data_IF_720300798779
#
_entry.id   IF_720300798779
#
_cell.length_a   1.000
_cell.length_b   1.000
_cell.length_c   1.000
_cell.angle_alpha   90.00
_cell.angle_beta   90.00
_cell.angle_gamma   90.00
#
_symmetry.space_group_name_H-M   'P 1'
#
loop_
_entity.id
_entity.type
_entity.pdbx_description
1 polymer ?
#
# COMPACT_ATOMS: atom_id res chain seq x y z
N UNK A 1 5.72 3.08 3.83
CA UNK A 1 4.93 4.43 2.90
C UNK A 1 4.36 3.41 1.93
N UNK A 2 5.07 1.86 1.66
CA UNK A 2 3.99 1.08 0.43
C UNK A 2 2.83 0.21 1.24
N UNK A 3 2.47 0.25 1.92
CA UNK A 3 1.71 -1.14 2.87
C UNK A 3 0.88 -0.53 3.49
N UNK A 4 0.27 0.89 3.36
CA UNK A 4 -0.68 1.72 4.42
C UNK A 4 -1.88 0.93 4.76
N UNK A 5 -2.53 0.50 3.65
CA UNK A 5 -3.82 -0.56 4.68
C UNK A 5 -3.36 -2.17 4.85
N UNK A 6 -2.41 -2.31 4.62
CA UNK A 6 -1.90 -3.81 4.39
C UNK A 6 -2.05 -4.04 5.98
N UNK A 7 -2.46 -5.44 6.18
CA UNK A 7 -2.38 -5.55 8.19
C UNK A 7 -0.96 -5.16 8.26
N UNK A 8 -1.13 -5.40 10.44
CA UNK A 8 0.50 -5.09 10.71
C UNK A 8 0.78 -6.40 10.75
N UNK A 9 0.18 -7.86 10.76
CA UNK A 9 0.67 -9.18 10.97
C UNK A 9 0.99 -9.25 9.61
N UNK A 10 0.60 -9.21 8.45
CA UNK A 10 1.61 -8.80 6.80
C UNK A 10 2.93 -8.13 6.75
N UNK A 11 3.13 -7.28 7.85
CA UNK A 11 3.78 -6.20 7.63
C UNK A 11 3.92 -4.69 7.27
N UNK A 12 2.63 -4.59 7.24
CA UNK A 12 2.10 -3.12 6.80
C UNK A 12 1.66 -2.47 7.94
N UNK A 13 1.08 -1.01 7.81
CA UNK A 13 0.85 -0.30 9.17
C UNK A 13 -0.55 -0.66 9.32
N UNK A 14 -1.42 -0.97 9.02
CA UNK A 14 -2.68 -1.46 9.45
C UNK A 14 -3.42 -0.22 9.81
N UNK A 15 -3.18 0.89 8.57
CA UNK A 15 -4.14 2.35 8.66
C UNK A 15 -5.03 2.11 7.70
N UNK A 16 -6.16 3.51 7.38
CA UNK A 16 -7.35 3.45 7.18
C UNK A 16 -6.68 3.83 5.37
N UNK A 17 -7.26 3.78 4.34
CA UNK A 17 -7.12 4.67 3.45
C UNK A 17 -7.25 6.01 3.37
N UNK A 18 -7.94 7.36 4.18
CA UNK A 18 -7.39 8.36 4.63
C UNK A 18 -5.91 8.38 4.64
N UNK A 19 -5.52 7.62 5.80
CA UNK A 19 -3.87 7.77 5.40
C UNK A 19 -3.62 7.78 4.47
N UNK A 20 -3.84 6.51 3.82
CA UNK A 20 -2.62 6.76 1.98
C UNK A 20 -3.08 7.64 1.85
N UNK A 21 -4.33 8.72 1.47
CA UNK A 21 -4.41 9.49 0.92
C UNK A 21 -3.27 11.29 1.15
N UNK A 22 -3.19 11.06 2.69
CA UNK A 22 -2.56 12.19 3.39
C UNK A 22 -1.10 11.73 3.05
N UNK A 23 -0.36 10.40 2.87
CA UNK A 23 0.69 10.00 2.57
C UNK A 23 1.58 10.12 0.74
N UNK A 24 0.13 10.14 0.03
CA UNK A 24 0.04 10.35 -0.93
C UNK A 24 0.45 11.87 -1.06
N UNK A 25 -0.67 12.69 -0.54
CA UNK A 25 -0.70 14.38 -0.55
C UNK A 25 1.19 14.88 -0.28
N UNK A 26 1.53 14.87 0.86
CA UNK A 26 2.48 14.85 1.44
C UNK A 26 3.68 14.82 0.26
N UNK A 27 3.60 13.93 -0.26
CA UNK A 27 5.29 13.33 -1.25
C UNK A 27 4.99 14.44 -2.36
N UNK A 28 3.07 14.42 -3.02
CA UNK A 28 3.36 14.86 -3.96
C UNK A 28 3.46 16.51 -3.80
N UNK A 29 3.71 17.10 -2.96
CA UNK A 29 4.19 18.26 -2.46
C UNK A 29 5.59 18.86 -2.57
N UNK A 30 6.52 17.28 -3.11
CA UNK A 30 8.01 17.31 -3.80
C UNK A 30 8.25 17.28 -4.50
N UNK A 31 7.79 15.62 -5.29
CA UNK A 31 7.91 15.47 -6.45
C UNK A 31 6.46 14.31 -6.31
N UNK A 32 5.83 14.89 -7.87
CA UNK A 32 4.56 14.33 -8.25
C UNK A 32 4.96 12.72 -8.72
N UNK A 33 5.68 12.49 -9.56
CA UNK A 33 6.07 11.21 -10.19
C UNK A 33 6.73 10.16 -8.70
N UNK A 34 7.05 10.61 -7.92
CA UNK A 34 6.97 9.61 -6.77
C UNK A 34 5.66 9.42 -6.53
N UNK A 35 5.02 10.31 -6.16
CA UNK A 35 3.99 10.16 -5.94
C UNK A 35 2.60 9.20 -6.10
N UNK A 36 2.65 9.65 -7.40
CA UNK A 36 2.04 8.33 -8.52
C UNK A 36 2.55 7.34 -8.39
N UNK A 37 3.77 6.49 -8.23
CA UNK A 37 4.09 5.51 -7.87
C UNK A 37 3.58 5.10 -6.46
N UNK A 38 3.62 6.03 -5.12
CA UNK A 38 3.20 5.40 -4.21
C UNK A 38 1.49 5.49 -3.93
N UNK A 39 0.66 6.21 -4.68
CA UNK A 39 -0.32 6.04 -5.18
C UNK A 39 -0.66 4.72 -5.83
N UNK A 40 -0.21 4.11 -7.00
CA UNK A 40 -0.69 3.14 -7.57
C UNK A 40 -0.26 2.17 -6.76
N UNK A 41 0.78 1.83 -6.44
CA UNK A 41 1.13 0.87 -5.45
C UNK A 41 0.27 0.83 -3.91
N UNK A 42 0.09 1.80 -3.33
CA UNK A 42 -0.93 0.95 -2.87
C UNK A 42 -2.90 1.44 -2.96
N UNK A 43 -3.54 2.04 -3.70
CA UNK A 43 -4.72 2.33 -4.04
C UNK A 43 -5.01 1.45 -5.15
N UNK A 44 -4.37 1.00 -5.71
CA UNK A 44 -4.52 -0.05 -6.76
C UNK A 44 -4.06 -1.20 -6.43
N UNK A 45 -2.54 -1.75 -6.79
CA UNK A 45 -2.10 -3.01 -6.05
C UNK A 45 -2.12 -3.68 -5.18
N UNK A 46 -2.11 -3.31 -3.72
CA UNK A 46 -1.93 -3.84 -2.57
C UNK A 46 -3.59 -3.39 -2.53
N UNK A 47 -4.20 -2.54 -2.77
CA UNK A 47 -6.00 -2.43 -2.65
C UNK A 47 -6.51 -3.67 -3.16
N UNK A 48 -6.08 -4.15 -4.93
CA UNK A 48 -6.43 -5.10 -5.65
C UNK A 48 -6.28 -6.60 -4.96
N UNK A 49 -5.21 -6.82 -4.28
CA UNK A 49 -4.69 -7.93 -3.23
C UNK A 49 -5.33 -8.34 -2.36
N UNK A 50 -5.86 -7.37 -1.46
CA UNK A 50 -6.15 -7.24 -0.25
C UNK A 50 -8.04 -7.65 -0.27
N UNK A 51 -8.81 -6.71 -1.77
CA UNK A 51 -10.06 -7.42 -1.85
C UNK A 51 -10.23 -8.44 -2.89
N UNK A 52 -9.50 -9.02 -3.62
CA UNK A 52 -10.23 -9.96 -4.33
C UNK A 52 -9.18 -11.29 -4.59
N UNK A 53 -7.73 -11.01 -3.60
CA UNK A 53 -6.88 -12.22 -3.24
C UNK A 53 -7.35 -13.52 -2.69
N UNK A 54 -7.12 -14.58 -2.71
CA UNK A 54 -7.29 -15.65 -1.52
C UNK A 54 -5.79 -15.22 -0.61
N UNK A 55 -6.56 -16.26 0.51
CA UNK A 55 -6.05 -16.10 1.46
C UNK A 55 -4.17 -16.71 1.57
N UNK A 56 -4.24 -17.49 0.67
CA UNK A 56 -2.70 -17.99 0.01
C UNK A 56 -2.09 -16.96 -1.13
N UNK A 57 -2.89 -15.83 -1.46
CA UNK A 57 -2.66 -14.84 -2.41
C UNK A 57 -2.03 -14.00 -1.51
N UNK A 58 -2.93 -13.44 -0.98
CA UNK A 58 -2.88 -12.68 0.60
C UNK A 58 -1.43 -13.16 1.30
N UNK A 59 -1.29 -13.78 2.13
CA UNK A 59 -0.39 -14.43 3.06
C UNK A 59 1.10 -13.97 1.79
N UNK A 60 0.99 -14.46 0.10
CA UNK A 60 1.94 -14.75 -0.37
C UNK A 60 2.94 -13.12 -0.49
N UNK A 61 1.93 -12.62 -1.13
CA UNK A 61 2.22 -11.65 -1.65
C UNK A 61 2.34 -9.71 -0.64
N UNK A 62 1.30 -10.06 -0.11
CA UNK A 62 1.21 -8.66 0.85
C UNK A 62 2.36 -8.42 2.17
N UNK A 63 3.09 -9.27 1.95
CA UNK A 63 4.09 -9.03 2.78
C UNK A 63 5.46 -8.30 2.12
N UNK A 64 5.26 -9.14 0.88
CA UNK A 64 6.39 -8.40 0.21
C UNK A 64 6.18 -7.19 -0.56
N UNK A 65 5.24 -7.13 -1.05
CA UNK A 65 4.33 -5.62 -1.22
C UNK A 65 4.60 -4.56 -0.13
N UNK A 66 4.57 -4.94 0.89
CA UNK A 66 4.70 -3.95 2.14
C UNK A 66 6.38 -3.85 2.88
N UNK A 67 7.38 -4.76 2.69
CA UNK A 67 8.30 -4.53 2.70
C UNK A 67 9.54 -4.92 1.92
N UNK A 68 9.46 -5.19 1.28
CA UNK A 68 10.12 -5.82 -0.01
C UNK A 68 10.38 -4.47 -1.57
N UNK A 69 9.13 -4.68 -1.56
CA UNK A 69 9.04 -3.30 -2.62
C UNK A 69 8.66 -2.02 -2.25
#
# INVERSE_FOLDING_TARGET
MMGVEIPGELGGTGSNFMTTILTVEEVAKVDGAVAALVDIHNTLVNSLILKVGTEEQKAKYLPKLAQEF
#
